data_IF_763182443748
#
_entry.id   IF_763182443748
#
_cell.length_a   1.000
_cell.length_b   1.000
_cell.length_c   1.000
_cell.angle_alpha   90.00
_cell.angle_beta   90.00
_cell.angle_gamma   90.00
#
_symmetry.space_group_name_H-M   'P 1'
#
loop_
_entity.id
_entity.type
_entity.pdbx_description
1 polymer ?
#
# COMPACT_ATOMS: atom_id res chain seq x y z
N UNK A 1 19.27 -8.19 8.08
CA UNK A 1 19.54 -8.11 6.67
C UNK A 1 18.89 -7.65 5.86
N UNK A 2 19.60 -6.63 5.27
CA UNK A 2 19.47 -5.52 4.45
C UNK A 2 18.18 -5.89 3.29
N UNK A 3 17.06 -5.11 3.23
CA UNK A 3 16.27 -5.49 2.37
C UNK A 3 16.89 -4.93 0.98
N UNK A 4 16.90 -6.01 -0.27
CA UNK A 4 17.15 -5.15 -1.51
C UNK A 4 15.74 -4.59 -1.97
N UNK A 5 15.80 -3.19 -2.64
CA UNK A 5 14.93 -2.58 -3.53
C UNK A 5 13.96 -3.36 -4.25
N UNK A 6 12.96 -2.65 -4.80
CA UNK A 6 12.29 -3.27 -5.99
C UNK A 6 12.62 -3.35 -7.17
N UNK A 7 13.71 -2.79 -7.77
CA UNK A 7 14.64 -2.99 -8.83
C UNK A 7 15.37 -4.09 -8.57
N UNK A 8 16.19 -3.90 -7.69
CA UNK A 8 17.39 -4.91 -7.52
C UNK A 8 16.56 -6.66 -7.42
N UNK A 9 15.41 -6.43 -6.70
CA UNK A 9 14.86 -7.62 -6.97
C UNK A 9 14.49 -8.48 -8.48
N UNK A 10 14.00 -7.06 -9.03
CA UNK A 10 13.47 -7.91 -10.40
C UNK A 10 14.31 -7.71 -11.34
N UNK A 11 15.46 -7.13 -11.85
CA UNK A 11 16.95 -7.46 -11.90
C UNK A 11 17.56 -8.74 -11.59
N UNK A 12 17.90 -9.45 -10.49
CA UNK A 12 17.56 -10.58 -9.69
C UNK A 12 16.55 -11.72 -10.63
N UNK A 13 15.67 -11.39 -10.30
CA UNK A 13 14.58 -12.31 -11.02
C UNK A 13 14.74 -12.68 -12.49
N UNK A 14 15.13 -11.52 -13.04
CA UNK A 14 15.53 -11.62 -14.57
C UNK A 14 16.54 -12.20 -14.71
N UNK A 15 17.95 -12.24 -14.17
CA UNK A 15 18.89 -12.71 -14.26
C UNK A 15 18.98 -14.27 -13.95
N UNK A 16 18.36 -14.52 -12.53
CA UNK A 16 18.27 -15.92 -12.92
C UNK A 16 17.17 -16.50 -14.08
N UNK A 17 16.75 -16.01 -14.65
CA UNK A 17 15.64 -16.80 -16.14
C UNK A 17 14.59 -16.49 -15.42
N UNK A 18 13.96 -16.57 -14.13
CA UNK A 18 12.76 -16.83 -13.64
C UNK A 18 11.41 -16.10 -14.30
N UNK A 19 11.54 -14.87 -14.76
CA UNK A 19 10.77 -14.09 -15.95
C UNK A 19 11.52 -13.51 -16.62
N UNK A 20 10.26 -12.79 -17.77
CA UNK A 20 10.95 -12.54 -18.99
C UNK A 20 10.85 -10.87 -19.12
N UNK A 21 11.99 -10.06 -19.27
CA UNK A 21 11.92 -8.98 -19.79
C UNK A 21 10.69 -8.44 -19.93
N UNK A 22 9.75 -7.48 -19.73
CA UNK A 22 8.63 -6.60 -20.32
C UNK A 22 8.52 -4.62 -20.09
N UNK A 23 8.56 -4.18 -21.03
CA UNK A 23 8.96 -2.90 -20.47
C UNK A 23 7.37 -2.57 -19.59
N UNK A 24 6.25 -2.87 -19.73
CA UNK A 24 5.10 -2.24 -18.78
C UNK A 24 5.71 -3.12 -17.30
N UNK A 25 6.09 -4.39 -17.23
CA UNK A 25 6.89 -4.52 -15.51
C UNK A 25 7.37 -3.66 -15.21
N UNK A 26 8.67 -3.10 -15.95
CA UNK A 26 9.87 -2.44 -15.82
C UNK A 26 9.35 -1.30 -15.56
N UNK A 27 8.22 -0.16 -16.29
CA UNK A 27 7.55 1.01 -15.41
C UNK A 27 6.96 0.44 -14.58
N UNK A 28 6.42 -0.38 -14.13
CA UNK A 28 5.39 -0.82 -13.00
C UNK A 28 6.53 -0.63 -11.59
N UNK A 29 7.96 -1.45 -11.94
CA UNK A 29 8.80 -1.56 -10.63
C UNK A 29 9.11 -0.18 -10.69
N UNK A 30 9.25 0.86 -11.27
CA UNK A 30 9.98 1.70 -11.20
C UNK A 30 9.28 2.69 -10.38
N UNK A 31 7.98 2.66 -10.32
CA UNK A 31 6.67 3.12 -10.02
C UNK A 31 7.55 2.68 -8.29
N UNK A 32 7.05 1.27 -8.11
CA UNK A 32 7.55 0.87 -6.69
C UNK A 32 8.54 1.06 -5.98
N UNK A 33 9.65 1.15 -7.00
CA UNK A 33 10.97 1.87 -6.17
C UNK A 33 11.02 3.21 -5.70
N UNK A 34 10.16 4.33 -6.64
CA UNK A 34 9.99 5.68 -5.89
C UNK A 34 9.17 5.71 -4.69
N UNK A 35 8.49 4.43 -4.98
CA UNK A 35 7.50 4.68 -3.23
C UNK A 35 8.13 3.86 -2.30
N UNK A 36 8.80 3.04 -2.65
CA UNK A 36 9.77 2.73 -1.42
C UNK A 36 10.97 3.02 -0.84
N UNK A 37 11.40 4.16 -1.97
CA UNK A 37 12.42 5.20 -1.15
C UNK A 37 11.50 5.88 -0.63
N UNK A 38 10.29 6.85 -0.56
CA UNK A 38 9.42 7.75 -0.17
C UNK A 38 9.37 7.10 1.21
N UNK A 39 8.70 5.84 1.29
CA UNK A 39 8.72 5.16 2.53
C UNK A 39 9.80 4.95 3.50
N UNK A 40 11.07 5.21 3.10
CA UNK A 40 12.17 4.92 3.51
C UNK A 40 12.80 6.29 4.14
N UNK A 41 12.31 7.20 3.27
CA UNK A 41 12.74 8.65 4.03
C UNK A 41 11.57 9.47 5.04
N UNK A 42 10.83 9.04 4.97
CA UNK A 42 9.49 9.62 5.84
C UNK A 42 10.32 8.97 7.16
N UNK A 43 10.47 9.89 8.08
CA UNK A 43 10.82 9.06 9.25
C UNK A 43 9.00 8.69 10.11
N UNK A 44 9.49 7.46 10.37
CA UNK A 44 8.33 6.90 11.63
C UNK A 44 7.61 7.73 12.36
N UNK A 45 5.96 8.04 12.39
CA UNK A 45 5.46 8.81 13.31
C UNK A 45 5.67 8.55 14.58
N UNK A 46 6.69 9.16 14.98
CA UNK A 46 6.95 9.33 16.65
C UNK A 46 5.43 9.32 17.28
N UNK A 47 5.07 7.97 17.72
CA UNK A 47 4.06 8.15 18.75
C UNK A 47 4.26 8.86 19.59
N UNK A 48 3.23 10.36 19.45
CA UNK A 48 3.76 11.62 20.60
C UNK A 48 3.01 10.96 22.04
N UNK A 49 3.85 10.43 22.69
CA UNK A 49 3.94 10.04 23.86
C UNK A 49 3.74 11.34 24.59
N UNK A 50 2.37 12.21 24.76
CA UNK A 50 1.79 12.91 25.38
C UNK A 50 2.36 12.65 26.85
N UNK A 51 3.15 12.70 27.38
CA UNK A 51 3.76 12.75 28.82
C UNK A 51 3.72 14.18 29.48
N UNK A 52 3.77 14.15 30.49
CA UNK A 52 3.47 16.01 31.44
C UNK A 52 4.51 16.89 30.73
N UNK A 53 5.47 16.69 30.12
CA UNK A 53 6.38 17.59 29.41
C UNK A 53 5.67 18.30 27.84
N UNK A 54 4.95 17.56 27.65
CA UNK A 54 4.34 18.90 26.45
C UNK A 54 3.26 19.74 26.75
N UNK A 55 2.84 19.79 27.82
CA UNK A 55 1.95 20.33 28.35
C UNK A 55 2.67 21.62 29.16
N UNK A 56 4.25 21.47 29.67
CA UNK A 56 4.94 22.52 29.84
C UNK A 56 5.61 23.39 28.91
N UNK A 57 5.43 23.04 27.95
CA UNK A 57 6.28 23.60 26.62
C UNK A 57 5.13 24.64 25.44
N UNK A 58 3.92 23.96 26.07
CA UNK A 58 3.22 25.14 25.09
C UNK A 58 2.84 26.60 25.43
N UNK A 59 3.58 26.76 27.01
CA UNK A 59 3.49 27.96 27.25
C UNK A 59 4.65 29.30 26.84
N UNK A 60 5.72 28.65 26.70
CA UNK A 60 6.80 29.24 26.07
C UNK A 60 7.88 29.12 25.10
N UNK A 61 6.77 28.34 24.05
CA UNK A 61 7.50 28.47 22.69
C UNK A 61 5.92 28.54 21.56
N UNK A 62 6.34 29.28 20.65
CA UNK A 62 5.55 28.95 19.45
C UNK A 62 6.16 27.81 18.79
N UNK A 63 5.18 26.63 18.96
CA UNK A 63 5.64 25.53 18.30
C UNK A 63 4.57 25.49 17.26
N UNK A 64 4.99 26.19 15.92
CA UNK A 64 4.51 25.73 14.57
C UNK A 64 4.40 24.15 14.55
N UNK A 65 3.20 24.10 14.26
CA UNK A 65 2.80 22.14 13.96
C UNK A 65 3.60 21.57 12.73
N UNK A 66 4.51 21.01 13.35
CA UNK A 66 5.49 20.51 12.50
C UNK A 66 4.77 19.96 10.99
N UNK A 67 5.08 20.50 9.65
CA UNK A 67 4.28 20.11 8.92
C UNK A 67 4.00 18.83 8.35
N UNK A 68 2.81 18.08 8.83
CA UNK A 68 3.04 16.81 8.82
C UNK A 68 3.20 16.22 7.44
N UNK A 69 4.31 15.64 7.01
CA UNK A 69 4.31 14.97 5.77
C UNK A 69 3.45 14.48 5.16
N UNK A 70 3.15 14.65 4.09
CA UNK A 70 1.99 13.95 3.32
C UNK A 70 2.18 12.36 3.65
N UNK A 71 1.12 11.60 3.60
CA UNK A 71 1.10 10.44 3.79
C UNK A 71 1.55 9.55 2.46
N UNK A 72 2.70 9.11 2.31
CA UNK A 72 2.69 8.42 1.20
C UNK A 72 1.40 7.76 -0.05
N UNK A 73 1.77 8.20 -1.30
CA UNK A 73 0.44 7.57 -1.96
C UNK A 73 0.90 6.35 -2.72
N UNK A 74 -0.03 4.99 -2.29
CA UNK A 74 0.15 3.82 -3.15
C UNK A 74 -0.11 4.06 -4.23
N UNK A 75 -0.11 2.62 -4.97
CA UNK A 75 0.04 2.38 -6.67
C UNK A 75 -0.97 1.43 -6.91
N UNK A 76 -2.03 1.70 -7.48
CA UNK A 76 -2.93 0.38 -8.46
C UNK A 76 -2.33 0.12 -9.08
N UNK A 77 -2.41 -1.48 -9.29
CA UNK A 77 -1.98 -2.17 -10.36
C UNK A 77 -3.55 -2.62 -10.97
N UNK A 78 -3.88 -2.18 -12.42
CA UNK A 78 -4.72 -2.94 -13.26
C UNK A 78 -4.08 -3.52 -14.40
N UNK A 79 -4.63 -4.62 -15.18
CA UNK A 79 -4.80 -4.96 -16.40
C UNK A 79 -5.00 -6.97 -16.67
N UNK A 80 -4.89 -7.16 -17.66
CA UNK A 80 -5.03 -8.85 -17.95
C UNK A 80 -4.54 -9.58 -17.44
N UNK A 81 -5.24 -11.16 -17.31
CA UNK A 81 -4.58 -12.10 -16.46
C UNK A 81 -3.11 -12.56 -17.04
N UNK A 82 -2.10 -13.21 -16.26
CA UNK A 82 -1.39 -13.68 -16.36
C UNK A 82 0.27 -12.49 -16.72
N UNK A 83 -0.18 -11.13 -16.63
CA UNK A 83 0.45 -10.28 -16.74
C UNK A 83 1.82 -9.73 -15.75
N UNK A 84 1.84 -11.15 -14.52
CA UNK A 84 2.51 -11.24 -13.28
C UNK A 84 2.60 -10.00 -12.50
N UNK A 85 1.01 -9.45 -12.55
CA UNK A 85 0.59 -8.43 -11.17
C UNK A 85 1.15 -8.96 -9.97
N UNK A 86 0.49 -10.29 -9.47
CA UNK A 86 0.84 -10.70 -8.11
C UNK A 86 2.42 -10.64 -7.49
N UNK A 87 3.38 -11.39 -8.86
CA UNK A 87 4.89 -11.56 -8.54
C UNK A 87 5.03 -9.89 -8.22
N UNK A 88 4.63 -9.05 -9.04
CA UNK A 88 5.08 -7.80 -8.32
C UNK A 88 4.73 -7.32 -7.41
N UNK A 89 3.77 -7.36 -6.65
CA UNK A 89 3.06 -7.18 -5.53
C UNK A 89 4.05 -7.70 -4.52
N UNK A 90 4.06 -9.73 -4.80
CA UNK A 90 4.98 -9.55 -4.01
C UNK A 90 6.65 -9.91 -3.83
N UNK A 91 6.97 -9.17 -4.79
CA UNK A 91 8.30 -8.76 -4.92
C UNK A 91 8.62 -7.17 -4.09
N UNK A 92 7.19 -6.05 -4.32
CA UNK A 92 7.62 -5.14 -3.61
C UNK A 92 7.23 -5.65 -1.87
N UNK A 93 6.14 -6.14 -1.58
CA UNK A 93 5.88 -6.70 0.08
C UNK A 93 7.53 -7.33 0.27
N UNK A 94 8.40 -8.03 -0.23
CA UNK A 94 9.81 -8.67 -0.04
C UNK A 94 10.88 -7.25 0.14
N UNK A 95 10.82 -6.64 -0.51
CA UNK A 95 11.81 -5.39 -0.75
C UNK A 95 11.21 -4.21 0.56
N UNK A 96 10.18 -3.97 1.31
CA UNK A 96 9.79 -3.68 2.23
C UNK A 96 10.37 -3.99 3.34
N UNK A 97 11.12 -3.06 4.54
CA UNK A 97 11.95 -2.74 5.46
C UNK A 97 10.57 -2.89 6.25
N UNK A 98 11.31 -3.98 7.59
CA UNK A 98 10.35 -4.14 9.05
C UNK A 98 9.39 -4.92 8.55
N UNK A 99 8.87 -4.91 9.88
CA UNK A 99 7.79 -6.21 10.43
C UNK A 99 6.11 -5.58 10.42
N UNK A 100 5.69 -4.22 10.29
CA UNK A 100 4.84 -3.38 10.22
C UNK A 100 3.96 -3.17 8.51
N UNK A 101 4.54 -4.36 7.94
CA UNK A 101 3.40 -4.48 6.82
C UNK A 101 2.50 -5.77 6.47
N UNK A 102 1.62 -5.55 5.91
CA UNK A 102 0.68 -6.42 5.22
C UNK A 102 0.08 -6.89 4.36
N UNK A 103 0.01 -8.01 3.89
CA UNK A 103 -0.63 -8.33 2.45
C UNK A 103 -1.68 -8.74 2.79
N UNK A 104 -3.04 -8.18 1.90
CA UNK A 104 -4.11 -8.30 1.88
C UNK A 104 -4.99 -8.38 0.77
N UNK A 105 -5.74 -9.04 0.57
CA UNK A 105 -6.21 -9.56 -1.15
C UNK A 105 -7.63 -8.75 -0.25
N UNK A 106 -7.87 -7.79 -2.07
CA UNK A 106 -9.12 -7.13 -2.09
C UNK A 106 -10.79 -6.94 -1.47
N UNK A 107 -10.54 -8.66 -2.45
CA UNK A 107 -11.92 -8.84 -1.71
C UNK A 107 -11.97 -9.03 -0.30
N UNK A 108 -11.44 -9.94 0.72
CA UNK A 108 -11.14 -9.74 2.05
C UNK A 108 -11.19 -8.73 2.63
N UNK A 109 -10.69 -7.37 2.26
CA UNK A 109 -10.33 -5.81 2.17
C UNK A 109 -12.16 -5.01 2.34
N UNK A 110 -12.45 -5.67 1.13
CA UNK A 110 -13.93 -5.25 0.84
C UNK A 110 -14.95 -5.71 1.80
N UNK A 111 -14.96 -7.32 2.15
CA UNK A 111 -15.63 -8.21 3.02
C UNK A 111 -15.25 -7.31 4.50
N UNK A 112 -14.53 -6.76 5.11
CA UNK A 112 -14.29 -6.53 6.18
C UNK A 112 -14.68 -5.21 6.58
N UNK A 113 -14.34 -4.15 5.09
CA UNK A 113 -15.11 -3.04 5.39
C UNK A 113 -16.64 -2.75 5.22
N UNK A 114 -17.66 -3.70 4.22
CA UNK A 114 -19.06 -4.20 4.49
C UNK A 114 -19.31 -4.50 6.04
N UNK A 115 -18.47 -5.56 6.93
CA UNK A 115 -18.83 -5.80 8.03
C UNK A 115 -18.65 -4.53 9.32
N UNK A 116 -17.81 -3.87 9.12
CA UNK A 116 -17.41 -2.56 9.38
C UNK A 116 -18.38 -1.53 9.54
N UNK A 117 -18.88 -1.51 8.50
CA UNK A 117 -20.32 -0.46 7.65
C UNK A 117 -21.89 -1.18 8.43
N UNK A 118 -21.77 -2.34 7.97
CA UNK A 118 -22.90 -2.75 8.66
C UNK A 118 -23.22 -2.78 10.47
N UNK A 119 -21.84 -2.61 11.26
CA UNK A 119 -21.95 -2.50 12.16
C UNK A 119 -22.33 -0.86 12.97
N UNK A 120 -22.01 0.19 11.50
CA UNK A 120 -22.44 1.70 11.93
C UNK A 120 -23.91 2.18 11.35
N UNK A 121 -24.67 1.32 11.00
CA UNK A 121 -25.82 1.52 10.65
C UNK A 121 -26.62 2.32 11.27
N UNK A 122 -27.06 3.62 10.60
CA UNK A 122 -27.53 5.09 11.70
C UNK A 122 -26.80 6.03 11.50
N UNK A 123 -25.45 6.14 11.53
CA UNK A 123 -24.41 6.98 11.38
C UNK A 123 -24.48 7.58 9.98
N UNK A 124 -24.13 8.94 10.35
CA UNK A 124 -24.33 10.09 9.10
C UNK A 124 -23.50 9.98 8.41
N UNK A 125 -21.89 9.64 9.01
CA UNK A 125 -20.61 9.01 8.27
C UNK A 125 -19.93 7.95 9.09
N UNK A 126 -20.42 6.90 8.16
CA UNK A 126 -19.99 5.46 9.22
C UNK A 126 -18.45 5.02 7.97
N UNK A 127 -18.64 5.52 6.49
CA UNK A 127 -17.11 5.18 6.11
C UNK A 127 -15.91 6.47 6.80
N UNK A 128 -16.23 6.95 7.00
CA UNK A 128 -14.95 8.29 7.65
C UNK A 128 -14.67 7.32 9.03
N UNK A 129 -15.39 7.15 9.89
CA UNK A 129 -15.28 6.27 11.32
C UNK A 129 -14.53 4.48 10.82
N UNK A 130 -14.99 4.07 9.86
CA UNK A 130 -14.07 2.92 9.10
C UNK A 130 -12.68 3.49 8.74
N UNK A 131 -12.72 4.17 7.55
CA UNK A 131 -11.32 4.67 7.03
C UNK A 131 -10.54 5.12 8.93
N UNK A 132 -10.56 5.44 9.67
CA UNK A 132 -9.80 6.05 10.92
C UNK A 132 -9.77 4.82 11.62
N UNK A 133 -10.34 3.58 11.68
CA UNK A 133 -10.45 2.30 12.56
C UNK A 133 -9.05 2.06 11.41
N UNK A 134 -9.15 1.61 10.20
CA UNK A 134 -7.82 0.96 9.30
C UNK A 134 -6.98 1.74 9.29
N UNK A 135 -6.90 3.47 9.67
CA UNK A 135 -5.75 3.54 9.80
C UNK A 135 -4.69 3.73 10.95
N UNK A 136 -5.36 2.71 12.32
CA UNK A 136 -4.75 2.27 13.27
C UNK A 136 -4.16 0.95 13.05
N UNK A 137 -4.14 0.19 12.32
CA UNK A 137 -3.72 -0.81 11.67
C UNK A 137 -2.16 -1.35 10.64
N UNK A 138 -1.65 -2.08 10.56
CA UNK A 138 0.17 -1.88 10.17
C UNK A 138 -0.12 -0.71 8.59
N UNK A 139 1.22 -0.16 9.07
CA UNK A 139 1.84 0.99 8.19
C UNK A 139 1.82 1.15 6.98
N UNK A 140 2.41 -0.18 6.71
CA UNK A 140 2.11 -0.45 5.27
C UNK A 140 0.86 -1.42 4.63
N UNK A 141 0.28 -1.29 3.89
CA UNK A 141 -0.60 -2.56 3.02
C UNK A 141 -0.24 -2.74 1.72
N UNK A 142 -0.12 -3.62 1.25
CA UNK A 142 0.38 -4.14 -0.37
C UNK A 142 -1.10 -5.37 -0.25
N UNK A 143 -1.82 -4.79 -1.12
CA UNK A 143 -3.18 -5.66 -1.96
C UNK A 143 -3.23 -5.81 -3.37
N UNK A 144 -3.22 -7.13 -2.67
CA UNK A 144 -3.47 -8.12 -4.23
C UNK A 144 -4.66 -8.55 -5.11
N UNK A 145 -4.88 -7.42 -5.91
CA UNK A 145 -6.56 -7.36 -6.79
C UNK A 145 -6.28 -8.11 -8.05
N UNK A 146 -6.90 -9.39 -8.06
CA UNK A 146 -6.71 -9.82 -9.64
C UNK A 146 -8.48 -9.43 -9.43
N UNK A 147 -9.08 -8.40 -10.18
CA UNK A 147 -10.28 -8.39 -10.88
C UNK A 147 -9.84 -9.19 -12.16
N UNK A 148 -10.46 -10.94 -12.09
CA UNK A 148 -10.37 -11.30 -13.29
C UNK A 148 -11.40 -11.26 -13.98
N UNK A 149 -11.76 -10.69 -14.84
CA UNK A 149 -12.92 -10.47 -15.56
C UNK A 149 -14.02 -11.95 -15.31
N UNK A 150 -15.29 -11.60 -14.33
CA UNK A 150 -16.22 -12.45 -14.41
C UNK A 150 -17.07 -11.73 -15.54
N UNK A 151 -16.39 -12.73 -17.01
CA UNK A 151 -17.31 -12.93 -18.26
C UNK A 151 -17.82 -13.76 -18.49
N UNK A 152 -19.09 -14.35 -18.64
CA UNK A 152 -19.51 -14.75 -19.13
C UNK A 152 -19.34 -13.90 -20.71
N UNK A 153 -18.25 -14.77 -21.92
CA UNK A 153 -18.20 -14.30 -22.95
C UNK A 153 -19.46 -15.17 -23.77
N UNK A 154 -19.96 -14.18 -24.63
CA UNK A 154 -20.06 -14.81 -26.01
C UNK A 154 -19.49 -13.97 -27.06
N UNK A 155 -18.21 -14.62 -27.76
CA UNK A 155 -18.31 -14.18 -29.33
C UNK A 155 -18.81 -13.05 -30.16
N UNK A 156 -18.12 -12.70 -31.14
CA UNK A 156 -18.41 -11.36 -31.96
C UNK A 156 -17.94 -10.21 -31.12
N UNK A 157 -17.41 -9.20 -31.87
CA UNK A 157 -17.03 -8.86 -33.33
C UNK A 157 -16.06 -8.35 -33.98
N UNK A 158 -15.92 -9.30 -34.85
CA UNK A 158 -15.31 -8.75 -36.63
C UNK A 158 -15.73 -6.86 -36.71
N UNK A 159 -14.63 -6.58 -37.15
CA UNK A 159 -15.45 -5.29 -37.90
C UNK A 159 -14.04 -4.10 -37.62
#
# INVERSE_FOLDING_TARGET
MQSLSPTSRYLLALKEGSHQPDDVQQEAVSRLDTIYQELQTQPAPVASGGGLRAKFGKLLGKREPAAGTAPVRGLYMWGGVGRGKTWLMDLFYQSLPGERKQRLHFHRFMLRVHEELTTLQGHSDPLEIVADRFKRKPTCSVSTSFLSPILPTPCCWAG
#
